data_IF_206905887309
#
_entry.id   IF_206905887309
#
_cell.length_a   1.000
_cell.length_b   1.000
_cell.length_c   1.000
_cell.angle_alpha   90.00
_cell.angle_beta   90.00
_cell.angle_gamma   90.00
#
_symmetry.space_group_name_H-M   'P 1'
#
loop_
_entity.id
_entity.type
_entity.pdbx_description
1 polymer ?
#
# COMPACT_ATOMS: atom_id res chain seq x y z
N UNK A 1 8.20 -22.60 0.96
CA UNK A 1 8.92 -21.75 -0.10
C UNK A 1 7.42 -21.17 -0.28
N UNK A 2 7.48 -19.94 -0.55
CA UNK A 2 6.21 -19.25 -1.20
C UNK A 2 6.27 -19.36 -2.65
N UNK A 3 5.43 -19.71 -3.11
CA UNK A 3 4.90 -19.34 -4.36
C UNK A 3 4.90 -18.08 -4.80
N UNK A 4 5.87 -18.21 -6.11
CA UNK A 4 6.26 -16.48 -6.68
C UNK A 4 5.28 -16.36 -7.63
N UNK A 5 4.07 -15.43 -7.38
CA UNK A 5 2.46 -15.30 -8.41
C UNK A 5 3.00 -14.01 -8.90
N UNK A 6 3.18 -14.53 -10.41
CA UNK A 6 3.58 -13.50 -11.70
C UNK A 6 1.98 -12.99 -12.15
N UNK A 7 2.84 -12.13 -12.82
CA UNK A 7 1.35 -11.05 -13.40
C UNK A 7 1.81 -10.62 -14.90
N UNK A 8 1.02 -11.35 -15.95
CA UNK A 8 1.59 -10.69 -17.57
C UNK A 8 0.89 -9.13 -17.66
N UNK A 9 1.08 -8.26 -17.71
CA UNK A 9 0.48 -7.25 -18.31
C UNK A 9 0.50 -6.89 -19.88
N UNK A 10 -0.41 -6.79 -20.77
CA UNK A 10 -0.52 -5.79 -22.07
C UNK A 10 -0.20 -4.81 -21.85
N UNK A 11 0.74 -3.83 -21.70
CA UNK A 11 0.59 -2.65 -22.19
C UNK A 11 0.92 -1.89 -23.32
N UNK A 12 0.16 -0.71 -24.27
CA UNK A 12 0.64 -0.46 -25.11
C UNK A 12 1.91 0.24 -25.21
N UNK A 13 2.57 0.47 -25.95
CA UNK A 13 3.84 0.92 -26.41
C UNK A 13 4.13 2.24 -25.72
N UNK A 14 3.32 3.51 -26.29
CA UNK A 14 3.50 4.53 -25.83
C UNK A 14 3.46 4.53 -24.11
N UNK A 15 2.70 4.09 -23.76
CA UNK A 15 2.76 4.16 -21.95
C UNK A 15 3.72 3.28 -21.50
N UNK A 16 4.68 2.45 -21.89
CA UNK A 16 5.47 1.77 -21.74
C UNK A 16 7.15 2.28 -22.17
N UNK A 17 7.03 3.10 -22.82
CA UNK A 17 7.68 4.18 -22.77
C UNK A 17 7.70 5.30 -21.98
N UNK A 18 6.71 5.66 -21.32
CA UNK A 18 6.54 6.73 -20.45
C UNK A 18 6.69 5.97 -19.06
N UNK A 19 6.30 4.89 -18.34
CA UNK A 19 6.53 4.09 -17.65
C UNK A 19 8.36 3.82 -17.42
N UNK A 20 9.12 3.81 -18.43
CA UNK A 20 10.41 3.76 -18.63
C UNK A 20 11.31 4.89 -18.27
N UNK A 21 10.92 5.86 -18.91
CA UNK A 21 11.24 7.24 -18.23
C UNK A 21 10.77 7.84 -16.89
N UNK A 22 10.11 7.61 -15.97
CA UNK A 22 8.91 7.63 -14.84
C UNK A 22 10.41 6.70 -13.82
N UNK A 23 10.20 5.27 -14.27
CA UNK A 23 11.32 4.41 -13.75
C UNK A 23 12.84 4.83 -13.47
N UNK A 24 13.43 5.58 -14.27
CA UNK A 24 15.07 6.02 -14.75
C UNK A 24 15.12 7.37 -14.32
N UNK A 25 14.07 8.34 -14.06
CA UNK A 25 14.01 9.05 -12.88
C UNK A 25 14.27 8.76 -11.71
N UNK A 26 13.38 7.59 -11.29
CA UNK A 26 13.41 7.21 -9.66
C UNK A 26 14.57 5.97 -9.63
N UNK A 27 15.14 6.01 -10.69
CA UNK A 27 16.63 5.27 -10.31
C UNK A 27 16.44 3.61 -10.02
N UNK A 28 14.92 3.26 -10.88
CA UNK A 28 14.22 2.15 -10.47
C UNK A 28 14.34 0.99 -11.75
N UNK A 29 14.50 -0.01 -11.69
CA UNK A 29 13.85 -1.21 -12.70
C UNK A 29 12.52 -1.03 -13.02
N UNK A 30 12.12 -0.93 -14.16
CA UNK A 30 10.57 -0.76 -14.76
C UNK A 30 9.43 -2.09 -14.23
N UNK A 31 9.87 -3.00 -13.69
CA UNK A 31 9.29 -4.16 -12.56
C UNK A 31 9.01 -3.48 -11.39
N UNK A 32 9.95 -2.97 -10.69
CA UNK A 32 10.23 -2.97 -9.41
C UNK A 32 9.50 -1.62 -9.23
N UNK A 33 9.85 -0.56 -10.13
CA UNK A 33 8.63 0.77 -10.08
C UNK A 33 7.28 0.27 -10.50
N UNK A 34 6.79 -0.41 -11.38
CA UNK A 34 5.75 -0.88 -11.35
C UNK A 34 4.97 -1.72 -10.30
N UNK A 35 5.61 -2.22 -9.82
CA UNK A 35 5.23 -2.71 -8.43
C UNK A 35 5.63 -1.90 -6.86
N UNK A 36 6.11 -1.07 -6.78
CA UNK A 36 6.02 -0.28 -6.16
C UNK A 36 4.81 1.06 -6.83
N UNK A 37 4.56 1.34 -7.24
CA UNK A 37 3.08 1.99 -8.31
C UNK A 37 1.99 1.33 -7.84
N UNK A 38 2.01 0.30 -7.94
CA UNK A 38 0.85 -1.04 -8.13
C UNK A 38 0.59 -0.72 -6.50
N UNK A 39 1.50 -1.28 -5.55
CA UNK A 39 1.38 -1.53 -4.23
C UNK A 39 1.12 -0.17 -3.03
N UNK A 40 1.67 1.18 -3.94
CA UNK A 40 1.06 2.29 -3.19
C UNK A 40 -0.11 2.64 -3.92
N UNK A 41 -1.46 2.45 -4.83
CA UNK A 41 -2.16 2.65 -5.22
C UNK A 41 -3.14 1.69 -4.08
N UNK A 42 -2.52 0.22 -4.35
CA UNK A 42 -3.87 -0.60 -3.61
C UNK A 42 -3.08 -0.02 -2.33
N UNK A 43 -2.29 0.20 -1.63
CA UNK A 43 -2.71 0.01 -0.33
C UNK A 43 -3.16 1.56 -0.37
N UNK A 44 -3.02 2.37 -0.73
CA UNK A 44 -4.01 3.66 -1.11
C UNK A 44 -2.59 4.44 0.31
N UNK A 45 -2.18 5.59 0.27
CA UNK A 45 -1.90 6.71 1.56
C UNK A 45 -2.30 6.10 2.27
N UNK A 46 -2.74 5.19 2.71
CA UNK A 46 -4.08 5.31 4.02
C UNK A 46 -2.72 4.29 4.90
N UNK A 47 -1.60 5.18 6.04
CA UNK A 47 -1.57 4.60 6.70
C UNK A 47 -2.22 3.81 7.84
N UNK A 48 -2.36 2.05 7.76
CA UNK A 48 -3.59 1.67 8.64
C UNK A 48 -3.14 1.47 9.82
N UNK A 49 -1.94 2.08 10.36
CA UNK A 49 -1.40 1.98 11.82
C UNK A 49 -1.67 3.41 12.39
N UNK A 50 -2.66 4.03 11.46
CA UNK A 50 -3.03 5.91 12.01
C UNK A 50 -4.43 5.66 12.29
N UNK A 51 -5.00 6.03 13.00
CA UNK A 51 -6.60 5.86 13.14
C UNK A 51 -6.70 6.82 12.24
N UNK A 52 -6.26 7.88 12.33
CA UNK A 52 -6.83 9.39 11.87
C UNK A 52 -6.30 9.61 9.89
N UNK A 53 -5.79 8.29 10.03
CA UNK A 53 -5.74 7.96 8.10
C UNK A 53 -7.27 7.29 7.69
N UNK A 54 -8.12 7.12 8.31
CA UNK A 54 -9.74 6.41 8.00
C UNK A 54 -10.06 8.05 7.61
N UNK A 55 -9.34 9.27 7.52
CA UNK A 55 -10.39 10.07 6.96
C UNK A 55 -9.81 10.47 5.56
N UNK A 56 -8.58 9.86 5.14
CA UNK A 56 -8.88 9.63 3.93
C UNK A 56 -9.59 8.58 3.13
N UNK A 57 -9.88 7.49 3.62
CA UNK A 57 -10.49 6.76 3.04
C UNK A 57 -12.19 7.38 2.46
N UNK A 58 -12.04 7.41 1.35
CA UNK A 58 -13.35 7.58 0.61
C UNK A 58 -14.36 6.31 0.64
N UNK A 59 -15.38 7.27 1.72
CA UNK A 59 -16.66 5.75 2.23
C UNK A 59 -17.96 6.70 1.64
N UNK A 60 -18.59 5.74 1.42
CA UNK A 60 -19.81 5.95 1.10
C UNK A 60 -20.96 6.65 2.28
N UNK A 61 -20.67 6.83 3.27
CA UNK A 61 -21.74 7.20 4.34
C UNK A 61 -20.73 7.67 5.18
N UNK A 62 -20.58 8.80 6.27
CA UNK A 62 -19.53 9.24 7.82
C UNK A 62 -19.88 8.28 8.28
N UNK A 63 -20.93 7.23 8.85
CA UNK A 63 -21.19 6.33 9.70
C UNK A 63 -19.79 5.31 9.46
N UNK A 64 -19.72 4.97 7.94
CA UNK A 64 -18.73 3.52 8.33
C UNK A 64 -17.58 4.26 8.16
N UNK A 65 -17.04 5.74 8.32
CA UNK A 65 -15.93 6.22 8.25
C UNK A 65 -15.59 5.81 10.06
N UNK A 66 -16.75 6.26 10.87
CA UNK A 66 -16.18 6.07 11.98
C UNK A 66 -16.43 4.61 12.83
N UNK A 67 -16.87 3.82 11.94
CA UNK A 67 -17.13 2.24 11.86
C UNK A 67 -15.36 1.79 11.50
N UNK A 68 -14.59 2.26 10.51
CA UNK A 68 -13.54 2.47 10.14
C UNK A 68 -12.43 2.77 11.18
N UNK A 69 -12.60 4.03 11.48
CA UNK A 69 -11.49 4.36 12.83
C UNK A 69 -11.77 3.69 13.95
N UNK A 70 -12.81 3.14 14.28
CA UNK A 70 -13.21 2.04 15.66
C UNK A 70 -12.10 0.73 15.35
N UNK A 71 -12.26 0.24 14.28
CA UNK A 71 -11.42 -0.94 13.35
C UNK A 71 -9.81 -0.66 13.83
N UNK A 72 -9.63 0.32 13.12
CA UNK A 72 -8.37 0.77 12.55
C UNK A 72 -7.90 0.45 14.43
N UNK A 73 -8.22 1.56 14.93
CA UNK A 73 -7.54 1.85 16.85
C UNK A 73 -7.58 0.39 17.36
N UNK A 74 -8.54 -0.43 17.08
CA UNK A 74 -8.75 -1.61 17.91
C UNK A 74 -7.37 -2.75 17.55
N UNK A 75 -7.33 -2.51 16.25
CA UNK A 75 -6.04 -3.51 15.50
C UNK A 75 -4.78 -2.87 15.75
N UNK A 76 -4.68 -1.41 16.26
CA UNK A 76 -3.39 -1.12 16.42
C UNK A 76 -3.02 -1.20 18.10
N UNK A 77 -4.41 -1.61 19.03
CA UNK A 77 -4.04 -1.66 20.18
C UNK A 77 -3.48 -3.27 20.14
N UNK A 78 -4.44 -4.17 19.95
CA UNK A 78 -4.36 -5.81 19.48
C UNK A 78 -2.82 -5.70 18.67
N UNK A 79 -2.21 -4.91 17.99
CA UNK A 79 -0.80 -5.11 17.57
C UNK A 79 0.11 -4.83 18.62
N UNK A 80 -0.32 -4.07 19.25
CA UNK A 80 0.70 -3.17 20.55
C UNK A 80 0.77 -4.12 21.51
N UNK A 81 -0.28 -5.08 22.13
CA UNK A 81 0.06 -5.78 22.95
C UNK A 81 0.00 -7.33 22.38
N UNK A 82 0.15 -7.61 20.85
CA UNK A 82 0.76 -8.75 20.90
C UNK A 82 2.08 -8.87 20.01
N UNK A 83 2.56 -7.66 19.55
CA UNK A 83 4.35 -7.27 19.65
C UNK A 83 4.55 -6.40 19.61
N UNK A 84 4.95 -6.87 21.16
CA UNK A 84 5.06 -5.34 21.79
C UNK A 84 7.12 -5.65 21.21
N UNK A 85 6.67 -4.61 20.62
CA UNK A 85 8.67 -3.85 20.26
C UNK A 85 8.75 -4.11 18.56
N UNK A 86 8.57 -4.58 17.71
CA UNK A 86 8.53 -4.74 16.57
C UNK A 86 8.30 -3.25 15.48
N UNK A 87 9.16 -2.18 15.78
CA UNK A 87 9.22 -1.45 14.87
C UNK A 87 9.91 -1.72 13.39
N UNK A 88 10.34 -3.04 13.83
CA UNK A 88 11.59 -3.69 12.64
C UNK A 88 10.05 -4.43 11.71
N UNK A 89 10.00 -3.68 10.44
CA UNK A 89 9.52 -4.32 8.98
C UNK A 89 10.39 -5.20 8.25
N UNK A 90 9.72 -6.37 8.73
CA UNK A 90 10.75 -7.91 8.17
C UNK A 90 10.90 -7.75 6.56
N UNK A 91 10.60 -6.78 5.96
CA UNK A 91 10.73 -6.42 5.07
C UNK A 91 11.80 -5.57 4.45
N UNK A 92 11.89 -4.05 5.55
CA UNK A 92 12.84 -3.47 5.41
C UNK A 92 14.60 -3.86 5.02
#
# INVERSE_FOLDING_TARGET
MAVMKTINLRISSDLLEQIDKAAAASGQDRSNWLRHAATDKLNGNINTRDPASADQIQVVDERAREIVKDILARINRLEKTVFPGEDNDPFA
#
